data_IF_015541020489
#
_entry.id   IF_015541020489
#
_cell.length_a   1.000
_cell.length_b   1.000
_cell.length_c   1.000
_cell.angle_alpha   90.00
_cell.angle_beta   90.00
_cell.angle_gamma   90.00
#
_symmetry.space_group_name_H-M   'P 1'
#
loop_
_entity.id
_entity.type
_entity.pdbx_description
1 polymer ?
#
# COMPACT_ATOMS: atom_id res chain seq x y z
N UNK A 1 -21.99 -43.86 35.49
CA UNK A 1 -21.72 -43.55 33.81
C UNK A 1 -21.87 -42.87 32.71
N UNK A 2 -23.20 -42.70 32.43
CA UNK A 2 -24.39 -41.98 31.88
C UNK A 2 -24.13 -40.30 31.92
N UNK A 3 -24.15 -39.88 33.08
CA UNK A 3 -24.08 -38.79 33.62
C UNK A 3 -22.63 -38.37 33.36
N UNK A 4 -21.70 -39.28 33.25
CA UNK A 4 -19.97 -38.81 32.48
C UNK A 4 -20.08 -38.07 31.67
N UNK A 5 -20.52 -39.11 30.47
CA UNK A 5 -20.84 -38.77 28.91
C UNK A 5 -21.59 -37.28 28.80
N UNK A 6 -22.30 -37.34 29.25
CA UNK A 6 -23.27 -35.66 28.97
C UNK A 6 -21.94 -34.90 29.40
N UNK A 7 -21.45 -34.57 30.37
CA UNK A 7 -20.09 -33.85 30.76
C UNK A 7 -19.20 -33.28 30.04
N UNK A 8 -18.85 -34.46 29.14
CA UNK A 8 -17.77 -34.60 28.23
C UNK A 8 -18.53 -33.78 26.81
N UNK A 9 -19.26 -34.13 26.37
CA UNK A 9 -20.13 -33.57 25.38
C UNK A 9 -20.79 -31.97 25.12
N UNK A 10 -20.71 -31.55 26.62
CA UNK A 10 -21.27 -30.32 26.81
C UNK A 10 -19.74 -29.19 26.78
N UNK A 11 -18.60 -29.69 27.52
CA UNK A 11 -17.61 -28.63 27.48
C UNK A 11 -16.85 -28.89 25.74
N UNK A 12 -17.66 -30.11 24.69
CA UNK A 12 -17.15 -29.53 23.49
C UNK A 12 -17.70 -28.78 22.52
N UNK A 13 -18.78 -28.58 23.11
CA UNK A 13 -20.20 -27.10 22.71
C UNK A 13 -19.30 -25.91 23.01
N UNK A 14 -18.88 -25.72 24.16
CA UNK A 14 -18.16 -24.45 24.90
C UNK A 14 -17.14 -23.89 24.10
N UNK A 15 -16.42 -24.84 23.32
CA UNK A 15 -14.77 -24.21 23.11
C UNK A 15 -15.18 -23.94 21.36
N UNK A 16 -16.44 -24.57 20.86
CA UNK A 16 -16.54 -24.75 19.05
C UNK A 16 -16.75 -23.54 18.26
N UNK A 17 -17.12 -22.13 19.36
CA UNK A 17 -17.17 -20.86 18.43
C UNK A 17 -16.25 -20.14 18.99
N UNK A 18 -15.34 -20.16 18.61
CA UNK A 18 -14.23 -19.17 18.66
C UNK A 18 -14.64 -18.38 17.35
N UNK A 19 -14.94 -16.83 17.91
CA UNK A 19 -15.05 -16.22 16.52
C UNK A 19 -13.30 -15.94 15.50
N UNK A 20 -14.08 -15.95 14.49
CA UNK A 20 -13.00 -16.08 13.39
C UNK A 20 -12.31 -14.68 13.65
N UNK A 21 -11.28 -13.63 14.36
CA UNK A 21 -10.65 -12.46 14.43
C UNK A 21 -9.77 -12.53 12.60
N UNK A 22 -10.66 -12.47 11.87
CA UNK A 22 -9.96 -12.10 10.56
C UNK A 22 -9.90 -10.69 10.63
N UNK A 23 -8.40 -10.12 10.21
CA UNK A 23 -7.57 -9.20 10.10
C UNK A 23 -8.35 -8.42 9.17
N UNK A 24 -8.85 -7.08 9.30
CA UNK A 24 -9.35 -6.45 8.72
C UNK A 24 -8.42 -6.66 7.30
N UNK A 25 -9.20 -5.91 6.07
CA UNK A 25 -8.57 -6.15 4.54
C UNK A 25 -8.24 -4.87 4.43
N UNK A 26 -6.83 -4.83 3.83
CA UNK A 26 -6.54 -3.17 3.26
C UNK A 26 -7.29 -2.92 2.33
N UNK A 27 -8.11 -1.57 2.05
CA UNK A 27 -8.84 -0.90 1.13
C UNK A 27 -7.93 -0.59 0.45
N UNK A 28 -6.55 0.09 0.56
CA UNK A 28 -5.82 1.36 -0.06
C UNK A 28 -4.70 1.01 0.27
N UNK A 29 -3.27 1.28 -0.61
CA UNK A 29 -1.94 1.91 -0.80
C UNK A 29 -1.53 3.37 -0.42
N UNK A 30 -1.64 3.63 0.55
CA UNK A 30 -1.03 4.76 0.74
C UNK A 30 0.59 4.54 0.13
N UNK A 31 1.48 5.58 -0.31
CA UNK A 31 2.76 5.93 -0.52
C UNK A 31 3.41 7.33 -0.16
N UNK A 32 4.60 6.87 0.66
CA UNK A 32 5.28 8.19 0.47
C UNK A 32 6.63 7.44 0.00
N UNK A 33 7.81 8.45 -0.55
CA UNK A 33 9.33 8.14 -0.60
C UNK A 33 9.23 9.07 -2.09
N UNK A 34 10.29 8.62 -2.16
CA UNK A 34 11.47 9.14 -3.69
C UNK A 34 11.12 8.40 -4.62
N UNK A 35 11.88 8.68 -5.98
CA UNK A 35 11.98 8.64 -7.16
C UNK A 35 11.46 6.84 -7.29
N UNK A 36 11.91 5.97 -6.44
CA UNK A 36 11.83 4.11 -6.20
C UNK A 36 10.53 4.25 -6.79
N UNK A 37 9.07 5.28 -5.75
CA UNK A 37 7.71 5.14 -5.65
C UNK A 37 6.96 5.85 -6.28
N UNK A 38 7.57 7.40 -7.09
CA UNK A 38 6.65 8.04 -7.61
C UNK A 38 6.30 7.44 -9.15
N UNK A 39 4.91 7.75 -8.92
CA UNK A 39 4.16 7.33 -9.93
C UNK A 39 3.43 8.34 -11.12
N UNK A 40 4.59 9.21 -10.96
CA UNK A 40 4.21 10.75 -11.74
C UNK A 40 4.03 12.31 -10.93
N UNK A 41 4.10 12.70 -9.89
CA UNK A 41 4.41 13.65 -9.20
C UNK A 41 5.05 14.17 -9.78
N UNK A 42 6.80 14.35 -9.81
CA UNK A 42 7.73 15.23 -10.33
C UNK A 42 7.07 15.19 -11.76
N UNK A 43 6.79 14.36 -12.21
CA UNK A 43 6.49 14.57 -13.75
C UNK A 43 5.07 15.04 -13.88
N UNK A 44 4.19 15.52 -13.40
CA UNK A 44 3.03 16.30 -13.17
C UNK A 44 3.59 17.70 -12.85
N UNK A 45 4.65 18.20 -11.98
CA UNK A 45 4.55 19.30 -11.39
C UNK A 45 6.12 19.97 -12.36
N UNK A 46 6.72 19.04 -13.33
CA UNK A 46 6.99 19.66 -14.28
C UNK A 46 6.49 19.81 -15.58
N UNK A 47 5.36 19.44 -15.81
CA UNK A 47 4.32 19.90 -16.56
C UNK A 47 5.18 18.90 -17.79
N UNK A 48 5.10 17.73 -17.35
CA UNK A 48 5.66 16.28 -18.05
C UNK A 48 7.18 16.81 -18.70
N UNK A 49 8.06 17.16 -18.35
CA UNK A 49 9.68 17.89 -18.92
C UNK A 49 10.53 16.46 -18.15
N UNK A 50 10.21 16.00 -17.11
CA UNK A 50 11.24 15.35 -16.07
C UNK A 50 10.22 14.24 -15.22
N UNK A 51 10.69 12.72 -15.20
CA UNK A 51 12.03 12.55 -16.16
C UNK A 51 11.61 12.49 -17.31
N UNK A 52 12.62 12.86 -18.05
CA UNK A 52 12.96 12.41 -19.74
C UNK A 52 12.88 11.08 -20.48
N UNK A 53 11.24 10.94 -21.26
CA UNK A 53 11.50 9.59 -21.97
C UNK A 53 12.36 9.03 -23.38
N UNK A 54 13.24 8.95 -23.99
CA UNK A 54 13.50 7.34 -23.19
C UNK A 54 14.80 7.79 -21.96
N UNK A 55 15.01 7.08 -21.20
CA UNK A 55 13.90 5.78 -21.01
C UNK A 55 12.76 5.77 -20.00
N UNK A 56 12.54 6.63 -19.52
CA UNK A 56 11.58 6.56 -18.04
C UNK A 56 10.74 6.65 -19.00
N UNK A 57 9.41 5.57 -18.72
CA UNK A 57 8.42 5.67 -18.90
C UNK A 57 6.88 6.52 -17.46
N UNK A 58 6.07 6.98 -18.98
CA UNK A 58 5.16 7.50 -18.57
C UNK A 58 5.12 8.29 -17.41
N UNK A 59 6.69 8.92 -17.00
CA UNK A 59 6.68 9.59 -16.42
C UNK A 59 7.56 9.10 -14.70
N UNK A 60 7.57 7.82 -14.53
CA UNK A 60 7.79 7.00 -13.65
C UNK A 60 9.62 7.39 -13.62
N UNK A 61 10.76 6.94 -12.86
CA UNK A 61 11.68 7.10 -12.71
C UNK A 61 12.51 5.74 -12.70
N UNK A 62 11.60 4.60 -13.92
CA UNK A 62 11.44 3.22 -13.96
C UNK A 62 11.27 3.52 -15.64
N UNK A 63 11.97 2.48 -16.34
CA UNK A 63 11.34 1.74 -17.84
C UNK A 63 9.97 1.40 -17.85
N UNK A 64 9.35 1.14 -16.54
CA UNK A 64 7.77 0.93 -16.63
C UNK A 64 7.08 0.89 -15.28
N UNK A 65 6.33 0.17 -14.96
CA UNK A 65 5.42 0.08 -13.54
C UNK A 65 6.84 0.63 -12.47
N UNK A 66 6.26 1.14 -11.47
CA UNK A 66 7.54 1.23 -10.08
C UNK A 66 6.90 0.03 -8.95
N UNK A 67 7.63 -0.28 -8.16
CA UNK A 67 6.92 -1.53 -6.93
C UNK A 67 6.26 -1.36 -6.67
N UNK A 68 5.57 -0.19 -6.18
CA UNK A 68 3.67 0.25 -5.69
C UNK A 68 2.65 -0.04 -5.85
N UNK A 69 2.92 -0.02 -7.89
CA UNK A 69 1.89 -0.18 -9.24
C UNK A 69 1.56 -1.99 -8.89
N UNK A 70 2.74 -2.33 -8.81
CA UNK A 70 2.88 -3.85 -8.87
C UNK A 70 2.19 -4.54 -7.50
N UNK A 71 2.67 -3.78 -6.29
CA UNK A 71 2.43 -4.28 -5.12
C UNK A 71 0.46 -4.04 -4.85
N UNK A 72 0.02 -2.77 -5.38
CA UNK A 72 -1.46 -2.69 -5.36
C UNK A 72 -2.05 -3.58 -6.09
N UNK A 73 -1.58 -3.64 -7.60
CA UNK A 73 -2.09 -4.94 -8.83
C UNK A 73 -1.91 -6.66 -7.45
N UNK A 74 -0.95 -6.60 -7.16
CA UNK A 74 -1.06 -7.88 -6.58
C UNK A 74 -1.67 -8.51 -4.85
N UNK A 75 -2.31 -7.11 -4.42
CA UNK A 75 -2.58 -7.01 -3.59
C UNK A 75 -4.57 -6.98 -3.72
N UNK A 76 -4.71 -6.75 -5.46
CA UNK A 76 -6.37 -6.20 -5.55
C UNK A 76 -6.80 -4.95 -5.07
N UNK A 77 -5.59 -3.85 -4.42
CA UNK A 77 -5.92 -2.81 -4.51
C UNK A 77 -6.33 -1.71 -5.29
N UNK A 78 -6.98 -0.65 -5.40
CA UNK A 78 -6.67 0.48 -6.35
C UNK A 78 -5.07 0.96 -6.82
N UNK A 79 -4.66 1.37 -7.62
CA UNK A 79 -3.53 1.84 -8.17
C UNK A 79 -3.25 2.99 -7.50
N UNK A 80 -2.20 3.16 -7.21
CA UNK A 80 -1.66 4.93 -6.31
C UNK A 80 -1.68 5.16 -7.74
N UNK A 81 -2.26 6.69 -7.45
CA UNK A 81 -2.38 7.97 -8.87
C UNK A 81 -1.25 9.12 -8.05
N UNK A 82 -0.79 9.74 -8.93
CA UNK A 82 -0.11 11.22 -8.33
C UNK A 82 -0.96 11.80 -6.84
N UNK A 83 -0.55 11.97 -5.69
CA UNK A 83 -0.91 12.84 -4.83
C UNK A 83 -1.07 14.48 -5.61
N UNK A 84 0.18 15.02 -6.26
CA UNK A 84 -0.11 16.39 -7.19
C UNK A 84 -2.00 16.07 -7.99
N UNK A 85 -2.06 15.16 -8.21
CA UNK A 85 -3.43 15.16 -9.24
C UNK A 85 -4.92 14.58 -8.37
N UNK A 86 -4.19 14.05 -6.96
CA UNK A 86 -5.35 13.90 -5.96
C UNK A 86 -5.31 12.62 -5.74
N UNK A 87 -4.22 11.85 -6.03
CA UNK A 87 -4.19 10.19 -5.75
C UNK A 87 -3.42 10.36 -3.96
N UNK A 88 -2.67 8.71 -4.11
CA UNK A 88 -2.49 8.12 -2.85
C UNK A 88 -1.12 7.72 -3.10
N UNK A 89 -0.52 8.24 -3.90
CA UNK A 89 1.19 8.24 -4.11
C UNK A 89 1.35 9.27 -3.70
N UNK A 90 2.18 10.14 -2.38
CA UNK A 90 3.04 10.95 -2.32
C UNK A 90 4.70 11.22 -2.38
N UNK A 91 4.67 9.91 -2.87
CA UNK A 91 6.49 10.23 -2.94
C UNK A 91 6.55 10.96 -4.19
N UNK A 92 7.60 11.45 -4.25
CA UNK A 92 8.56 12.72 -5.23
C UNK A 92 9.66 12.51 -4.92
N UNK A 93 10.12 12.23 -6.41
CA UNK A 93 11.56 12.17 -7.04
C UNK A 93 12.56 12.99 -6.69
N UNK A 94 13.61 12.54 -5.69
CA UNK A 94 14.43 13.69 -4.75
C UNK A 94 14.08 13.67 -3.53
N UNK A 95 12.83 12.98 -2.87
CA UNK A 95 12.56 13.29 -1.84
C UNK A 95 13.84 12.54 -1.00
N UNK A 96 13.86 13.46 -0.09
CA UNK A 96 15.22 12.81 1.28
C UNK A 96 14.10 12.51 2.25
N UNK A 97 14.96 11.89 3.59
CA UNK A 97 14.64 11.56 4.70
C UNK A 97 15.28 12.44 5.69
N UNK A 98 14.16 13.34 5.91
CA UNK A 98 15.17 14.59 7.20
C UNK A 98 14.24 13.93 8.38
N UNK A 99 15.79 13.86 9.44
CA UNK A 99 15.49 14.05 10.98
C UNK A 99 15.07 15.61 11.66
N UNK A 100 15.54 16.83 11.14
CA UNK A 100 15.38 18.39 11.96
C UNK A 100 14.20 18.63 12.21
N UNK A 101 13.75 18.41 13.55
CA UNK A 101 12.83 19.31 14.18
C UNK A 101 12.66 20.74 13.58
N UNK A 102 11.89 21.26 12.88
CA UNK A 102 11.62 22.60 11.83
C UNK A 102 12.22 23.13 10.72
N UNK A 103 11.24 23.26 9.40
CA UNK A 103 11.49 24.08 8.88
C UNK A 103 12.66 23.73 7.36
N UNK A 104 12.35 23.61 6.77
CA UNK A 104 13.16 24.23 5.16
C UNK A 104 12.52 25.38 4.93
#
# INVERSE_FOLDING_TARGET
>A
MKRLILAFIGCFFLTWQAPEVKAGQFTQLVAFGDSLTDVGNVYHITNGTFPVSPPYDQGRFSDGPVWVEELASRMGLPAPLPSSEGGTDFAFGGAETHTASGLS
#
